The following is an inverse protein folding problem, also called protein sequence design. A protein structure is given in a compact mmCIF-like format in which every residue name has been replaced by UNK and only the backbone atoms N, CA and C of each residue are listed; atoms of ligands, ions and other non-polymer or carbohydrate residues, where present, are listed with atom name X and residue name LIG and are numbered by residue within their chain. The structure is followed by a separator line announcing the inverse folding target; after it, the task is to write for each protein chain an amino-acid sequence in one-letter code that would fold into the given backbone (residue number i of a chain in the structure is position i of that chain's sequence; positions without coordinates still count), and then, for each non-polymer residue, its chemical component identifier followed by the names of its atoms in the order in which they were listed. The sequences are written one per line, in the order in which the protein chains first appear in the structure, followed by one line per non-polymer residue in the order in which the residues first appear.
data_IF_787139523856
#
_entry.id   IF_787139523856
#
_cell.length_a   1.000
_cell.length_b   1.000
_cell.length_c   1.000
_cell.angle_alpha   90.00
_cell.angle_beta   90.00
_cell.angle_gamma   90.00
#
_symmetry.space_group_name_H-M   'P 1'
#
loop_
_entity.id
_entity.type
_entity.pdbx_description
1 polymer ?
#
# COMPACT_ATOMS: atom_id res chain seq x y z
N UNK A 1 -8.21 -5.41 -1.72
CA UNK A 1 -8.00 -4.46 -1.14
C UNK A 1 -6.21 -4.09 -1.64
N UNK A 2 -5.45 -3.56 -1.67
CA UNK A 2 -4.48 -2.54 -2.36
C UNK A 2 -3.53 -2.11 -0.62
N UNK A 3 -2.42 -2.71 -0.21
CA UNK A 3 -1.79 -1.95 0.74
C UNK A 3 -0.28 -1.63 0.52
N UNK A 4 -0.13 -0.13 0.04
CA UNK A 4 1.50 0.18 -0.19
C UNK A 4 1.45 0.80 1.07
N UNK A 5 2.92 0.58 1.98
CA UNK A 5 3.40 0.98 3.15
C UNK A 5 4.90 1.27 2.91
N UNK A 6 5.51 2.22 3.79
CA UNK A 6 7.12 2.66 3.69
C UNK A 6 7.66 1.87 4.90
N UNK A 7 8.61 1.45 4.70
CA UNK A 7 9.03 0.45 6.02
C UNK A 7 9.88 1.32 6.45
N UNK A 8 10.20 2.74 6.13
CA UNK A 8 11.14 4.08 7.23
C UNK A 8 9.76 4.42 7.94
N UNK A 9 8.81 4.35 8.09
CA UNK A 9 7.50 4.99 8.82
C UNK A 9 7.51 4.13 9.74
N UNK A 10 7.40 4.84 10.87
CA UNK A 10 7.39 4.69 12.74
C UNK A 10 5.90 5.13 12.84
N UNK A 11 5.03 5.65 12.37
CA UNK A 11 3.52 5.84 12.92
C UNK A 11 2.89 4.68 12.09
N UNK A 12 3.42 4.30 10.95
CA UNK A 12 2.36 2.95 10.12
C UNK A 12 2.73 1.71 9.53
N UNK A 13 2.30 1.05 9.06
CA UNK A 13 2.96 -0.27 8.86
C UNK A 13 2.12 -0.98 8.00
N UNK A 14 2.53 -2.58 7.94
CA UNK A 14 1.93 -3.28 7.10
C UNK A 14 0.66 -3.33 7.91
N UNK A 15 -0.75 -3.41 6.73
CA UNK A 15 -2.03 -3.60 7.00
C UNK A 15 -2.27 -5.00 7.32
N UNK A 16 -1.67 -5.73 6.81
CA UNK A 16 -1.93 -7.81 6.47
C UNK A 16 -2.82 -7.94 8.04
N UNK A 17 -2.17 -7.19 9.38
CA UNK A 17 -3.18 -7.94 10.70
C UNK A 17 -4.67 -7.56 10.34
N UNK A 18 -4.79 -6.07 9.13
CA UNK A 18 -6.58 -5.62 9.42
C UNK A 18 -7.01 -6.99 8.20
N UNK A 19 -6.28 -7.03 7.08
CA UNK A 19 -6.52 -8.01 6.14
C UNK A 19 -6.52 -9.81 6.68
N UNK A 20 -6.12 -9.94 7.76
CA UNK A 20 -6.22 -11.48 8.31
C UNK A 20 -7.42 -11.42 9.49
N UNK A 21 -8.39 -9.94 9.28
CA UNK A 21 -9.51 -10.29 10.48
C UNK A 21 -10.49 -11.18 9.64
N UNK A 22 -11.36 -11.80 10.66
CA UNK A 22 -12.87 -12.57 10.67
C UNK A 22 -13.78 -11.81 9.21
N UNK A 23 -13.56 -10.93 9.49
CA UNK A 23 -14.20 -9.86 8.29
C UNK A 23 -13.15 -9.28 6.88
N UNK A 24 -12.52 -10.35 6.43
CA UNK A 24 -11.20 -9.86 5.60
C UNK A 24 -11.71 -9.92 4.16
N UNK A 25 -11.56 -8.68 3.48
CA UNK A 25 -11.80 -8.60 1.57
C UNK A 25 -11.32 -9.76 0.78
N UNK A 26 -12.11 -9.55 -0.04
CA UNK A 26 -11.87 -10.73 -1.15
C UNK A 26 -10.29 -10.66 -1.76
N UNK A 27 -9.93 -10.41 -2.11
CA UNK A 27 -8.48 -9.82 -2.02
C UNK A 27 -7.59 -9.44 -1.27
N UNK A 28 -6.00 -9.76 -0.91
CA UNK A 28 -5.02 -8.93 -0.30
C UNK A 28 -3.81 -8.75 -0.87
N UNK A 29 -3.49 -7.80 -1.52
CA UNK A 29 -2.10 -7.62 -2.10
C UNK A 29 -1.60 -6.10 -1.19
N UNK A 30 0.19 -6.82 -0.97
CA UNK A 30 0.76 -5.89 -0.19
C UNK A 30 1.91 -5.84 -0.93
N UNK A 31 2.21 -4.25 -0.84
CA UNK A 31 3.45 -3.70 -1.49
C UNK A 31 4.60 -3.24 -0.57
N UNK A 32 5.49 -3.35 -0.66
CA UNK A 32 7.01 -2.24 0.53
C UNK A 32 7.53 -1.60 -0.20
N UNK A 33 7.89 -0.50 0.41
CA UNK A 33 8.15 0.53 -0.71
C UNK A 33 9.41 1.95 0.87
N UNK A 34 10.84 1.61 0.08
CA UNK A 34 11.42 2.20 1.06
C UNK A 34 12.40 3.48 0.68
N UNK A 35 11.35 4.10 0.12
CA UNK A 35 11.75 6.16 -0.33
C UNK A 35 12.63 6.52 0.96
N UNK A 36 12.97 6.39 2.32
CA UNK A 36 13.68 6.53 3.08
C UNK A 36 12.43 8.10 3.64
N UNK A 37 11.38 8.29 3.54
CA UNK A 37 10.20 9.68 3.58
C UNK A 37 9.69 9.41 4.81
N UNK A 38 10.18 8.23 5.46
CA UNK A 38 9.06 7.89 6.60
C UNK A 38 7.37 8.04 6.61
N UNK A 39 6.84 8.62 7.19
CA UNK A 39 4.85 8.88 7.16
C UNK A 39 5.41 9.55 6.09
N UNK A 40 5.86 10.54 5.83
CA UNK A 40 5.45 11.86 4.47
C UNK A 40 5.69 10.90 2.78
N UNK A 41 6.22 9.86 3.06
CA UNK A 41 6.24 8.95 1.47
C UNK A 41 5.41 9.41 0.49
N UNK A 42 3.74 9.32 0.67
CA UNK A 42 2.43 9.62 0.44
C UNK A 42 2.15 11.20 -0.20
N UNK A 43 2.66 12.08 0.40
CA UNK A 43 2.92 13.10 0.33
C UNK A 43 2.68 13.25 -1.26
N UNK A 44 3.94 13.53 -1.94
CA UNK A 44 4.07 13.85 -3.13
C UNK A 44 3.91 12.68 -4.30
N UNK A 45 3.17 12.81 -5.21
CA UNK A 45 3.16 11.47 -6.28
C UNK A 45 4.76 11.12 -7.03
N UNK A 46 4.95 9.93 -5.82
CA UNK A 46 6.35 8.99 -6.11
C UNK A 46 6.12 8.00 -7.07
N UNK A 47 6.84 7.61 -7.90
CA UNK A 47 6.43 6.37 -8.97
C UNK A 47 6.30 5.55 -8.38
N UNK A 48 7.29 4.84 -7.30
CA UNK A 48 7.20 3.99 -6.15
C UNK A 48 5.80 3.24 -5.46
N UNK A 49 5.22 4.49 -5.19
CA UNK A 49 3.13 4.43 -5.22
C UNK A 49 2.31 4.66 -5.82
N UNK A 50 2.86 5.24 -6.65
CA UNK A 50 1.57 5.95 -8.32
C UNK A 50 1.72 4.67 -8.91
N UNK A 51 2.56 4.26 -9.61
CA UNK A 51 2.37 3.52 -10.35
C UNK A 51 1.61 1.76 -9.92
N UNK A 52 1.68 1.28 -8.95
CA UNK A 52 1.34 0.35 -9.02
C UNK A 52 -0.62 0.19 -8.34
N UNK A 53 -0.49 1.66 -7.76
CA UNK A 53 -1.94 2.25 -7.52
C UNK A 53 -2.70 2.08 -8.74
N UNK A 54 -2.38 3.01 -9.74
CA UNK A 54 -2.84 2.83 -11.00
C UNK A 54 -2.98 1.61 -11.53
N UNK A 55 -1.83 1.00 -11.37
CA UNK A 55 -1.63 -0.82 -11.67
C UNK A 55 -2.80 -1.17 -11.25
N UNK A 56 -3.68 -1.10 -10.02
CA UNK A 56 -3.86 -1.77 -9.27
C UNK A 56 -5.68 -1.45 -9.78
N UNK A 57 -5.97 0.23 -9.88
CA UNK A 57 -6.93 0.70 -10.39
C UNK A 57 -7.35 0.23 -11.61
N UNK A 58 -6.54 0.32 -12.57
CA UNK A 58 -7.01 -0.12 -13.63
C UNK A 58 -7.53 -1.74 -14.30
N UNK A 59 -6.63 -2.59 -13.24
CA UNK A 59 -7.05 -4.12 -13.11
C UNK A 59 -8.35 -4.40 -12.52
N UNK A 60 -9.17 -3.46 -11.54
CA UNK A 60 -10.09 -3.69 -10.84
C UNK A 60 -11.18 -3.32 -11.96
N UNK A 61 -11.07 -2.41 -12.96
CA UNK A 61 -12.16 -2.24 -14.54
C UNK A 61 -12.17 -3.06 -15.20
N UNK A 62 -11.62 -4.19 -15.34
CA UNK A 62 -11.45 -5.30 -16.20
C UNK A 62 -12.88 -5.89 -15.94
#
# INVERSE_FOLDING_TARGET
MLSIYETSDRLAGSCKPLAEQSEQPQSFNEIKIATGKLHGAFYLPLVEWVEPLLDWVHRASD
#
